data_IF_683734476913
#
_entry.id   IF_683734476913
#
_cell.length_a   1.000
_cell.length_b   1.000
_cell.length_c   1.000
_cell.angle_alpha   90.00
_cell.angle_beta   90.00
_cell.angle_gamma   90.00
#
_symmetry.space_group_name_H-M   'P 1'
#
loop_
_entity.id
_entity.type
_entity.pdbx_description
1 polymer ?
#
# COMPACT_ATOMS: atom_id res chain seq x y z
N UNK A 1 17.58 -34.47 0.42
CA UNK A 1 17.22 -34.40 -1.03
C UNK A 1 17.41 -33.49 -1.57
N UNK A 2 18.29 -32.58 -2.38
CA UNK A 2 18.65 -31.27 -2.94
C UNK A 2 17.30 -31.52 -4.03
N UNK A 3 16.38 -30.61 -4.20
CA UNK A 3 15.50 -30.41 -5.55
C UNK A 3 16.44 -30.26 -6.76
N UNK A 4 17.34 -31.15 -6.96
CA UNK A 4 17.45 -31.05 -8.77
C UNK A 4 16.70 -31.50 -9.98
N UNK A 5 16.04 -30.15 -10.12
CA UNK A 5 15.03 -30.25 -11.11
C UNK A 5 14.48 -29.03 -10.75
N UNK A 6 15.02 -27.82 -11.12
CA UNK A 6 14.73 -26.57 -11.17
C UNK A 6 13.64 -26.48 -12.61
N UNK A 7 12.23 -26.99 -12.65
CA UNK A 7 11.54 -26.27 -13.59
C UNK A 7 11.61 -24.67 -13.84
N UNK A 8 12.65 -24.24 -14.67
CA UNK A 8 12.91 -22.70 -14.75
C UNK A 8 11.44 -22.33 -15.28
N UNK A 9 10.59 -22.30 -14.65
CA UNK A 9 9.49 -20.73 -14.68
C UNK A 9 9.87 -19.68 -15.39
N UNK A 10 8.97 -19.46 -16.63
CA UNK A 10 9.91 -18.28 -17.27
C UNK A 10 10.96 -18.28 -17.52
N UNK A 11 11.46 -19.17 -18.69
CA UNK A 11 12.95 -19.07 -19.44
C UNK A 11 12.88 -17.91 -19.96
N UNK A 12 11.81 -17.14 -20.66
CA UNK A 12 12.25 -15.99 -21.77
C UNK A 12 11.77 -14.53 -20.64
N UNK A 13 12.47 -14.68 -19.17
CA UNK A 13 12.12 -13.79 -18.73
C UNK A 13 11.11 -12.26 -18.59
N UNK A 14 10.06 -12.89 -19.06
CA UNK A 14 9.08 -11.94 -19.47
C UNK A 14 8.34 -11.43 -17.68
N UNK A 15 7.74 -10.53 -17.91
CA UNK A 15 7.07 -9.90 -16.57
C UNK A 15 5.22 -9.96 -17.31
N UNK A 16 4.41 -9.98 -16.09
CA UNK A 16 3.59 -9.61 -16.95
C UNK A 16 3.04 -8.01 -15.31
N UNK A 17 2.89 -6.82 -16.56
CA UNK A 17 2.59 -5.71 -15.83
C UNK A 17 0.72 -5.85 -16.04
N UNK A 18 0.24 -5.07 -14.82
CA UNK A 18 -1.13 -4.32 -14.31
C UNK A 18 -1.03 -3.63 -13.75
N UNK A 19 -2.32 -2.60 -14.05
CA UNK A 19 -2.77 -1.34 -12.91
C UNK A 19 -2.86 -2.52 -11.35
N UNK A 20 -2.42 -1.82 -10.40
CA UNK A 20 -2.58 -2.16 -9.39
C UNK A 20 -3.30 -1.30 -8.15
N UNK A 21 -4.29 -1.77 -7.34
CA UNK A 21 -4.26 -0.70 -6.50
C UNK A 21 -4.53 -1.95 -4.85
N UNK A 22 -3.37 -1.51 -4.09
CA UNK A 22 -3.46 -1.98 -2.90
C UNK A 22 -4.26 -1.53 -1.52
N UNK A 23 -4.92 -1.90 -2.01
CA UNK A 23 -6.42 -1.78 -0.38
C UNK A 23 -5.86 -1.66 0.53
N UNK A 24 -5.41 -2.85 0.89
CA UNK A 24 -4.37 -3.21 2.16
C UNK A 24 -3.27 -3.90 1.79
N UNK A 25 -2.17 -3.43 2.23
CA UNK A 25 -0.79 -4.22 2.84
C UNK A 25 -0.74 -4.31 4.70
N UNK A 26 -0.49 -5.17 5.29
CA UNK A 26 -0.38 -4.85 6.35
C UNK A 26 -0.22 -6.30 7.05
N UNK A 27 0.61 -6.07 8.27
CA UNK A 27 0.32 -7.12 9.67
C UNK A 27 0.17 -6.19 10.33
N UNK A 28 0.00 -6.68 11.94
CA UNK A 28 -0.17 -6.23 13.17
C UNK A 28 0.55 -5.30 13.46
N UNK A 29 1.63 -4.51 12.92
CA UNK A 29 2.62 -3.28 13.57
C UNK A 29 2.13 -2.20 12.59
N UNK A 30 2.33 -2.53 11.24
CA UNK A 30 2.02 -1.86 10.07
C UNK A 30 1.18 -1.66 9.02
N UNK A 31 0.65 -0.97 8.71
CA UNK A 31 -0.40 -0.86 6.90
C UNK A 31 0.30 0.26 5.78
N UNK A 32 -0.17 0.00 4.63
CA UNK A 32 -0.15 1.12 3.39
C UNK A 32 -1.25 0.47 2.75
N UNK A 33 -1.91 1.51 2.47
CA UNK A 33 -2.72 1.72 0.91
C UNK A 33 -2.01 2.34 -0.04
N UNK A 34 -1.95 1.46 -1.35
CA UNK A 34 -0.78 2.16 -2.36
C UNK A 34 -1.80 2.16 -3.75
N UNK A 35 -1.90 3.23 -4.43
CA UNK A 35 -1.96 2.97 -5.99
C UNK A 35 -0.87 3.14 -6.75
N UNK A 36 -1.03 2.45 -7.55
CA UNK A 36 -0.18 1.99 -8.62
C UNK A 36 -0.40 1.76 -10.20
N UNK A 37 -0.77 2.49 -10.45
CA UNK A 37 -1.28 3.49 -11.92
C UNK A 37 0.24 2.71 -13.76
N UNK A 38 0.05 2.14 -14.13
CA UNK A 38 0.73 1.87 -15.36
C UNK A 38 0.29 2.22 -16.62
N UNK A 39 0.83 2.88 -17.25
CA UNK A 39 0.61 3.50 -18.83
C UNK A 39 0.55 2.39 -20.13
N UNK A 40 -0.44 1.66 -19.29
CA UNK A 40 -0.70 0.14 -20.42
C UNK A 40 -2.57 0.57 -19.56
N UNK A 41 -3.43 -0.17 -20.45
CA UNK A 41 -4.58 -0.55 -20.16
C UNK A 41 -5.27 -1.64 -19.17
N UNK A 42 -4.26 -2.79 -19.56
CA UNK A 42 -4.45 -4.76 -19.13
C UNK A 42 -3.60 -4.89 -19.11
N UNK A 43 -3.54 -5.97 -18.53
CA UNK A 43 -2.35 -7.09 -18.52
C UNK A 43 -1.11 -7.13 -19.67
N UNK A 44 -0.10 -6.39 -19.28
CA UNK A 44 1.07 -6.51 -20.68
C UNK A 44 2.46 -7.31 -20.02
N UNK A 45 2.52 -8.30 -21.38
CA UNK A 45 3.61 -8.89 -21.25
C UNK A 45 4.72 -8.13 -21.35
N UNK A 46 5.82 -7.60 -20.49
CA UNK A 46 6.43 -6.96 -20.68
C UNK A 46 8.48 -7.70 -20.60
N UNK A 47 9.13 -7.14 -21.68
CA UNK A 47 10.69 -7.65 -21.63
C UNK A 47 11.77 -6.66 -21.22
N UNK A 48 12.92 -6.83 -20.37
CA UNK A 48 14.00 -6.28 -20.30
C UNK A 48 13.79 -5.00 -19.48
N UNK A 49 13.74 -4.03 -20.21
CA UNK A 49 13.60 -2.19 -19.28
C UNK A 49 12.49 -2.27 -19.06
N UNK A 50 11.18 -2.91 -19.95
CA UNK A 50 9.69 -2.30 -19.45
C UNK A 50 9.40 -3.38 -18.33
N UNK A 51 10.21 -3.94 -18.11
CA UNK A 51 9.97 -4.75 -16.75
C UNK A 51 10.14 -3.93 -15.58
N UNK A 52 10.90 -3.12 -15.64
CA UNK A 52 11.45 -2.20 -14.31
C UNK A 52 12.45 -3.31 -13.55
N UNK A 53 13.00 -3.92 -13.67
CA UNK A 53 13.99 -5.27 -13.00
C UNK A 53 15.21 -4.16 -12.54
N UNK A 54 16.08 -4.02 -13.82
CA UNK A 54 16.94 -3.08 -13.65
C UNK A 54 16.88 -1.49 -12.91
N UNK A 55 16.00 -1.36 -13.59
CA UNK A 55 15.97 0.38 -13.62
C UNK A 55 14.60 0.43 -12.29
N UNK A 56 14.02 0.03 -11.90
CA UNK A 56 12.48 0.29 -11.41
C UNK A 56 11.79 1.58 -11.79
N UNK A 57 12.20 2.61 -12.35
CA UNK A 57 11.51 3.57 -13.00
C UNK A 57 11.40 3.61 -14.49
N UNK A 58 12.30 2.71 -15.17
CA UNK A 58 12.19 2.70 -16.73
C UNK A 58 10.96 1.42 -17.19
N UNK A 59 10.32 1.06 -16.25
CA UNK A 59 9.19 -0.04 -16.66
C UNK A 59 7.94 0.53 -17.21
N UNK A 60 6.96 -0.17 -17.51
CA UNK A 60 5.77 0.42 -17.45
C UNK A 60 4.54 0.88 -16.64
N UNK A 61 4.82 0.51 -15.05
CA UNK A 61 4.72 0.74 -14.26
C UNK A 61 4.97 1.51 -12.91
N UNK A 62 4.48 1.92 -12.13
CA UNK A 62 4.92 2.66 -10.67
C UNK A 62 5.15 1.47 -9.92
N UNK A 63 6.18 0.76 -9.64
CA UNK A 63 6.59 -0.06 -8.59
C UNK A 63 7.16 0.52 -7.42
N UNK A 64 6.74 1.84 -6.93
CA UNK A 64 6.80 2.81 -5.78
C UNK A 64 5.35 2.86 -5.21
N UNK A 65 4.43 3.28 -6.04
CA UNK A 65 3.02 3.78 -5.99
C UNK A 65 3.01 5.11 -4.90
N UNK A 66 1.94 5.58 -4.29
CA UNK A 66 1.69 6.64 -3.60
C UNK A 66 1.07 6.64 -2.63
N UNK A 67 2.23 5.67 -1.26
CA UNK A 67 1.70 5.52 -0.40
C UNK A 67 1.24 6.14 1.27
N UNK A 68 0.30 5.38 1.36
CA UNK A 68 -0.45 6.15 2.70
C UNK A 68 -0.29 4.94 3.69
N UNK A 69 1.13 5.02 4.69
CA UNK A 69 1.49 4.54 5.87
C UNK A 69 1.41 5.56 7.04
N UNK A 70 0.44 5.27 8.06
CA UNK A 70 0.66 6.19 9.29
C UNK A 70 1.67 6.21 10.07
N UNK A 71 2.16 5.30 9.97
CA UNK A 71 3.50 5.45 11.11
C UNK A 71 4.95 6.23 10.07
N UNK A 72 4.99 6.17 8.77
CA UNK A 72 5.81 6.82 7.68
C UNK A 72 5.36 8.24 7.78
N UNK A 73 4.04 8.35 8.18
CA UNK A 73 3.49 9.97 8.03
C UNK A 73 3.80 10.57 9.60
N UNK A 74 4.43 9.83 10.16
CA UNK A 74 4.33 10.54 11.58
C UNK A 74 3.93 9.83 12.79
N UNK A 75 2.62 8.74 12.09
CA UNK A 75 2.00 8.85 12.94
C UNK A 75 2.41 7.54 14.14
N UNK A 76 3.15 7.44 15.02
CA UNK A 76 3.94 6.15 15.25
C UNK A 76 3.04 5.40 16.27
N UNK A 77 2.07 6.23 16.62
CA UNK A 77 1.06 5.02 17.79
C UNK A 77 -0.55 4.99 16.65
N UNK A 78 -0.28 4.98 15.86
CA UNK A 78 -1.80 5.06 15.26
C UNK A 78 -2.19 3.94 15.47
N UNK A 79 -1.87 2.65 14.30
CA UNK A 79 -2.06 1.33 14.08
C UNK A 79 -0.77 0.35 14.45
N UNK A 80 -1.36 -0.32 15.51
CA UNK A 80 -0.46 -1.57 16.29
C UNK A 80 -1.28 -1.99 17.59
N UNK A 81 -0.77 -3.34 18.26
CA UNK A 81 -1.50 -3.54 19.52
C UNK A 81 -1.59 -2.38 20.55
N UNK A 82 -2.75 -2.26 20.91
CA UNK A 82 -2.99 -1.34 21.94
C UNK A 82 -2.91 0.12 21.73
N UNK A 83 -3.16 0.64 20.18
CA UNK A 83 -3.17 2.17 19.81
C UNK A 83 -4.59 2.79 19.39
N UNK A 84 -4.75 3.36 18.83
CA UNK A 84 -5.97 4.52 18.49
C UNK A 84 -6.69 3.35 17.67
N UNK A 85 -6.34 2.54 16.61
CA UNK A 85 -6.40 1.17 16.09
C UNK A 85 -5.84 0.07 16.18
N UNK A 86 -6.60 -0.65 17.13
CA UNK A 86 -5.99 -1.66 18.04
C UNK A 86 -5.67 -3.22 17.09
N UNK A 87 -4.98 -3.29 16.69
CA UNK A 87 -4.66 -4.65 15.97
C UNK A 87 -4.50 -6.12 16.55
N UNK A 88 -4.75 -5.90 18.19
CA UNK A 88 -4.94 -7.14 19.18
C UNK A 88 -6.79 -7.18 18.41
N UNK A 89 -7.32 -6.83 18.07
CA UNK A 89 -8.76 -7.10 17.77
C UNK A 89 -9.04 -6.80 16.72
N UNK A 90 -10.23 -7.50 16.20
CA UNK A 90 -10.84 -7.01 14.64
C UNK A 90 -11.64 -5.92 14.85
N UNK A 91 -11.05 -5.17 13.26
CA UNK A 91 -11.31 -4.31 12.90
C UNK A 91 -12.66 -4.01 10.91
N UNK A 92 -12.94 -3.21 11.06
CA UNK A 92 -13.05 -3.20 9.49
C UNK A 92 -12.08 -2.23 9.11
N UNK A 93 -11.84 -2.20 7.79
CA UNK A 93 -11.04 -1.14 7.06
C UNK A 93 -11.97 -0.87 5.67
N UNK A 94 -12.04 0.62 5.52
CA UNK A 94 -13.24 1.12 4.33
C UNK A 94 -12.47 2.08 3.97
N UNK A 95 -12.23 1.50 2.13
CA UNK A 95 -11.52 2.56 1.78
C UNK A 95 -12.51 3.20 0.52
N UNK A 96 -12.27 4.67 0.17
CA UNK A 96 -13.37 5.15 -0.85
C UNK A 96 -12.54 5.92 -1.81
N UNK A 97 -13.24 5.59 -3.28
CA UNK A 97 -12.76 6.22 -4.41
C UNK A 97 -13.81 7.50 -4.94
N UNK A 98 -13.57 8.40 -4.27
CA UNK A 98 -13.77 9.83 -4.38
C UNK A 98 -13.64 10.65 -6.34
N UNK A 99 -14.48 10.85 -7.24
CA UNK A 99 -14.67 11.33 -8.10
C UNK A 99 -14.86 12.91 -8.40
N UNK A 100 -14.05 13.73 -9.29
CA UNK A 100 -14.28 14.73 -9.36
C UNK A 100 -15.75 15.61 -9.42
N UNK A 101 -16.53 14.27 -10.16
CA UNK A 101 -17.79 14.96 -10.24
C UNK A 101 -19.20 14.21 -8.93
N UNK A 102 -18.48 13.45 -7.96
CA UNK A 102 -19.26 13.04 -7.00
C UNK A 102 -19.78 12.08 -7.62
N UNK A 103 -19.99 10.94 -8.75
CA UNK A 103 -20.12 10.22 -9.31
C UNK A 103 -19.78 9.29 -9.90
N UNK A 104 -19.65 8.25 -10.58
CA UNK A 104 -19.27 7.05 -11.34
C UNK A 104 -18.16 7.94 -12.71
N UNK A 105 -18.71 8.95 -12.88
CA UNK A 105 -18.61 9.51 -14.35
C UNK A 105 -17.54 10.44 -14.24
N UNK A 106 -16.77 11.25 -13.33
CA UNK A 106 -16.11 11.67 -12.86
C UNK A 106 -14.65 10.84 -12.73
N UNK A 107 -13.28 11.33 -13.21
CA UNK A 107 -12.19 10.82 -12.46
C UNK A 107 -11.82 10.73 -11.38
N UNK A 108 -11.24 9.87 -10.87
CA UNK A 108 -10.57 9.64 -9.70
C UNK A 108 -9.99 10.45 -9.39
N UNK A 109 -10.21 11.42 -7.58
CA UNK A 109 -9.58 12.59 -7.47
C UNK A 109 -8.54 12.58 -6.27
N UNK A 110 -9.51 11.54 -5.38
CA UNK A 110 -9.00 11.04 -4.20
C UNK A 110 -9.44 10.02 -3.77
N UNK A 111 -8.39 9.39 -2.52
CA UNK A 111 -8.78 7.88 -1.99
C UNK A 111 -8.61 8.26 -0.62
N UNK A 112 -10.10 7.99 0.29
CA UNK A 112 -9.82 7.70 1.47
C UNK A 112 -10.16 6.96 2.50
N UNK A 113 -10.11 6.70 3.81
CA UNK A 113 -9.86 5.64 4.36
C UNK A 113 -10.46 6.14 5.93
N UNK A 114 -10.83 5.15 6.22
CA UNK A 114 -11.66 5.48 7.72
C UNK A 114 -11.80 3.54 7.94
N UNK A 115 -11.70 3.47 9.17
CA UNK A 115 -11.74 2.27 10.17
C UNK A 115 -13.60 2.27 11.05
N UNK A 116 -13.94 1.17 11.37
CA UNK A 116 -14.20 0.78 12.39
C UNK A 116 -14.19 -0.56 13.41
N UNK A 117 -13.69 0.05 14.43
CA UNK A 117 -13.41 -0.91 15.70
C UNK A 117 -14.43 -0.64 16.54
N UNK A 118 -15.23 -1.77 16.96
CA UNK A 118 -15.73 -1.47 18.56
C UNK A 118 -16.98 -0.38 17.99
N UNK A 119 -17.84 -0.32 16.81
CA UNK A 119 -18.84 0.38 16.26
C UNK A 119 -18.47 1.91 16.28
N UNK A 120 -17.24 2.09 16.51
CA UNK A 120 -16.60 3.51 16.62
C UNK A 120 -16.09 3.70 15.29
N UNK A 121 -16.58 4.66 14.66
CA UNK A 121 -15.65 5.44 13.10
C UNK A 121 -14.47 5.56 13.73
N UNK A 122 -13.21 5.42 13.24
CA UNK A 122 -11.88 6.03 13.19
C UNK A 122 -11.87 7.18 11.75
N UNK A 123 -11.90 7.81 11.94
CA UNK A 123 -10.89 8.77 11.01
C UNK A 123 -9.44 8.38 10.82
N UNK A 124 -8.89 8.35 9.06
CA UNK A 124 -7.47 7.89 8.65
C UNK A 124 -6.64 9.07 9.95
N UNK A 125 -5.69 8.27 9.97
CA UNK A 125 -4.17 9.35 10.45
C UNK A 125 -3.81 10.49 9.93
N UNK A 126 -4.14 11.62 10.53
CA UNK A 126 -3.55 12.95 9.94
C UNK A 126 -2.07 12.81 9.65
N UNK A 127 -2.06 13.56 8.69
CA UNK A 127 -0.12 13.74 8.49
C UNK A 127 0.73 14.57 9.33
N UNK A 128 1.67 13.97 9.54
CA UNK A 128 2.56 14.86 10.66
C UNK A 128 3.92 14.92 10.23
N UNK A 129 4.06 15.19 8.77
CA UNK A 129 5.38 15.46 7.93
C UNK A 129 5.77 16.88 7.49
N UNK A 130 6.81 17.75 7.87
CA UNK A 130 6.90 18.73 7.27
C UNK A 130 7.12 18.29 5.63
N UNK A 131 6.54 19.44 5.05
CA UNK A 131 6.14 19.98 3.50
C UNK A 131 5.52 18.94 2.71
N UNK A 132 4.46 18.38 3.60
CA UNK A 132 3.46 17.61 2.95
C UNK A 132 2.28 18.64 4.04
N UNK A 133 0.99 19.04 3.17
CA UNK A 133 0.43 19.92 3.34
C UNK A 133 -0.74 18.81 4.47
N UNK A 134 -1.32 19.51 5.49
CA UNK A 134 -2.67 18.59 6.20
C UNK A 134 -3.53 17.80 5.62
N UNK A 135 -3.46 16.72 6.24
CA UNK A 135 -5.03 15.95 5.31
C UNK A 135 -4.56 14.39 5.91
N UNK A 136 -5.91 13.44 5.14
CA UNK A 136 -5.54 11.78 6.02
C UNK A 136 -6.22 11.33 4.41
N UNK A 137 -6.03 11.83 3.48
CA UNK A 137 -6.25 11.00 2.07
C UNK A 137 -5.21 11.21 1.06
N UNK A 138 -5.67 10.28 0.08
CA UNK A 138 -4.10 10.19 -1.52
C UNK A 138 -4.97 11.05 -2.36
N UNK A 139 -4.63 12.34 -3.00
CA UNK A 139 -4.46 12.67 -3.49
C UNK A 139 -3.00 13.14 -4.65
N UNK A 140 -3.23 13.40 -6.08
CA UNK A 140 -2.06 13.89 -6.24
C UNK A 140 -1.36 14.58 -6.14
N UNK A 141 -1.73 15.92 -5.11
CA UNK A 141 -1.18 16.63 -4.65
C UNK A 141 -0.16 16.39 -3.58
N UNK A 142 -0.92 15.31 -2.78
CA UNK A 142 -0.36 14.68 -1.67
C UNK A 142 1.26 13.69 -2.04
N UNK A 143 0.70 12.99 -3.26
CA UNK A 143 1.92 11.89 -3.92
C UNK A 143 2.81 13.01 -4.33
N UNK A 144 2.83 14.56 -5.19
CA UNK A 144 3.31 15.31 -5.18
C UNK A 144 4.62 15.26 -4.10
N UNK A 145 4.18 16.00 -2.53
CA UNK A 145 4.70 16.46 -1.68
C UNK A 145 5.09 15.39 -0.96
N UNK A 146 4.91 14.27 -1.15
CA UNK A 146 5.36 12.86 -0.10
C UNK A 146 6.61 12.59 -0.79
N UNK A 147 6.59 12.15 -2.05
CA UNK A 147 7.35 11.89 -3.28
C UNK A 147 8.52 13.26 -2.94
N UNK A 148 8.66 14.37 -2.83
CA UNK A 148 9.10 15.41 -2.59
C UNK A 148 10.33 15.71 -1.25
N UNK A 149 9.16 15.46 -0.32
CA UNK A 149 9.30 15.49 1.23
C UNK A 149 10.55 14.41 1.60
N UNK A 150 10.28 12.98 1.39
CA UNK A 150 10.95 11.60 1.04
C UNK A 150 11.78 11.48 0.04
N UNK A 151 12.31 12.65 -0.45
CA UNK A 151 13.31 12.87 -2.02
C UNK A 151 13.46 11.93 -2.54
N UNK A 152 12.09 11.09 -2.80
CA UNK A 152 11.65 9.96 -3.82
C UNK A 152 11.68 10.36 -5.38
N UNK A 153 11.80 9.60 -6.05
CA UNK A 153 11.00 9.44 -7.82
C UNK A 153 9.31 9.54 -7.91
N UNK A 154 8.63 10.39 -8.03
CA UNK A 154 7.01 10.81 -8.10
C UNK A 154 7.04 9.69 -9.91
N UNK A 155 6.91 8.56 -9.80
CA UNK A 155 6.59 7.60 -10.96
C UNK A 155 5.65 7.57 -11.03
N UNK A 156 4.46 7.56 -9.95
CA UNK A 156 3.24 7.84 -9.84
C UNK A 156 2.29 8.73 -10.62
N UNK A 157 2.93 9.92 -10.64
CA UNK A 157 2.89 11.03 -11.20
C UNK A 157 3.12 10.66 -12.95
N UNK A 158 4.55 10.12 -13.44
CA UNK A 158 4.77 9.96 -14.59
C UNK A 158 3.81 8.44 -15.41
N UNK A 159 3.37 7.84 -14.36
CA UNK A 159 2.49 6.95 -15.02
C UNK A 159 0.93 6.95 -15.33
N UNK A 160 0.53 8.25 -14.76
CA UNK A 160 -0.97 9.04 -15.14
C UNK A 160 -1.49 9.25 -14.02
N UNK A 161 -1.03 9.25 -12.72
CA UNK A 161 -1.84 9.48 -11.72
C UNK A 161 -2.91 8.94 -10.92
N UNK A 162 -3.46 9.56 -10.04
CA UNK A 162 -4.79 9.32 -10.03
C UNK A 162 -5.89 8.93 -11.25
N UNK A 163 -5.72 9.41 -12.44
CA UNK A 163 -6.56 9.78 -13.10
C UNK A 163 -6.37 7.91 -13.77
N UNK A 164 -4.86 7.98 -14.01
CA UNK A 164 -4.95 6.65 -14.59
C UNK A 164 -5.05 5.78 -13.66
N UNK A 165 -5.25 5.66 -12.39
CA UNK A 165 -5.52 4.42 -11.36
C UNK A 165 -7.27 4.46 -11.80
N UNK A 166 -8.04 5.75 -12.06
CA UNK A 166 -9.74 5.85 -12.00
C UNK A 166 -9.95 4.93 -12.93
N UNK A 167 -9.13 5.14 -14.54
CA UNK A 167 -8.97 4.30 -15.48
C UNK A 167 -9.29 2.78 -15.30
N UNK A 168 -8.34 2.32 -14.56
CA UNK A 168 -8.23 1.07 -14.44
C UNK A 168 -9.33 0.42 -13.17
N UNK A 169 -9.79 1.27 -12.25
CA UNK A 169 -10.99 1.03 -11.57
C UNK A 169 -12.08 0.55 -12.25
N UNK A 170 -12.60 1.71 -13.34
CA UNK A 170 -13.35 1.66 -13.98
C UNK A 170 -13.96 0.50 -15.10
N UNK A 171 -13.01 0.21 -15.76
CA UNK A 171 -12.06 -0.92 -16.47
C UNK A 171 -12.96 -2.50 -15.76
N UNK A 172 -12.82 -2.19 -14.63
CA UNK A 172 -12.78 -3.47 -14.01
C UNK A 172 -11.72 -4.18 -13.09
N UNK A 173 -11.65 -4.29 -11.93
CA UNK A 173 -10.47 -5.34 -11.17
C UNK A 173 -10.75 -6.81 -10.86
N UNK A 174 -9.69 -7.33 -10.72
CA UNK A 174 -9.71 -8.48 -9.88
C UNK A 174 -9.37 -8.55 -8.12
N UNK A 175 -10.18 -8.95 -7.30
CA UNK A 175 -9.84 -8.81 -5.92
C UNK A 175 -9.13 -9.88 -5.76
N UNK A 176 -8.26 -9.76 -4.73
CA UNK A 176 -7.23 -10.45 -4.47
C UNK A 176 -6.87 -10.21 -3.16
N UNK A 177 -6.83 -11.54 -2.11
CA UNK A 177 -6.60 -11.96 -1.06
C UNK A 177 -5.16 -12.82 -1.19
N UNK A 178 -4.02 -12.80 -0.29
CA UNK A 178 -2.82 -13.21 -0.21
C UNK A 178 -2.19 -13.11 1.18
N UNK A 179 -0.93 -14.16 1.45
CA UNK A 179 -0.55 -13.62 2.84
C UNK A 179 1.03 -14.00 2.03
N UNK A 180 2.08 -13.59 2.31
CA UNK A 180 2.98 -13.34 2.17
C UNK A 180 4.59 -13.13 3.12
N UNK A 181 5.49 -13.82 3.12
CA UNK A 181 6.84 -13.16 3.43
C UNK A 181 7.28 -12.52 2.51
N UNK A 182 8.44 -11.44 2.61
CA UNK A 182 9.35 -11.03 1.16
C UNK A 182 10.69 -11.30 1.71
N UNK A 183 10.83 -12.75 0.75
CA UNK A 183 12.34 -13.12 0.78
C UNK A 183 13.69 -11.74 0.48
N UNK A 184 13.12 -11.09 0.07
CA UNK A 184 14.09 -10.22 -0.96
C UNK A 184 14.46 -8.94 -0.20
N UNK A 185 13.54 -8.17 0.89
CA UNK A 185 13.65 -7.36 1.42
C UNK A 185 13.16 -7.28 3.10
N UNK A 186 12.55 -8.34 3.65
CA UNK A 186 12.30 -8.70 4.44
C UNK A 186 11.22 -8.04 5.55
N UNK A 187 10.16 -7.54 4.22
CA UNK A 187 8.98 -6.51 4.96
C UNK A 187 9.32 -5.39 5.24
N UNK A 188 10.32 -4.91 5.50
CA UNK A 188 10.83 -3.47 6.09
C UNK A 188 10.40 -2.25 5.37
N UNK A 189 10.07 -2.38 4.06
CA UNK A 189 9.17 -1.38 3.12
C UNK A 189 8.12 -0.87 3.78
N UNK A 190 7.03 -1.88 4.59
CA UNK A 190 5.91 -1.52 4.88
C UNK A 190 6.28 -1.46 6.80
N UNK A 191 7.03 -2.29 7.64
CA UNK A 191 7.10 -1.91 9.22
C UNK A 191 8.73 -2.43 9.53
N UNK A 192 9.34 -1.72 8.95
CA UNK A 192 10.50 -1.34 9.68
C UNK A 192 11.34 0.25 9.20
N UNK A 193 12.50 0.58 9.36
CA UNK A 193 13.44 1.48 8.90
C UNK A 193 13.80 1.17 7.65
N UNK A 194 13.69 2.20 6.99
CA UNK A 194 14.97 1.96 5.55
C UNK A 194 14.86 3.11 5.23
N UNK A 195 16.71 3.15 4.90
CA UNK A 195 17.64 2.34 5.11
C UNK A 195 17.77 2.20 6.43
N UNK A 196 18.79 1.12 6.68
CA UNK A 196 18.75 0.53 8.40
C UNK A 196 19.76 1.54 9.15
N UNK A 197 20.20 2.41 8.32
CA UNK A 197 21.30 3.81 9.27
C UNK A 197 19.90 4.95 9.57
N UNK A 198 19.15 4.69 8.96
CA UNK A 198 18.02 6.42 9.01
C UNK A 198 17.60 6.23 10.96
N UNK A 199 17.62 7.87 10.89
CA UNK A 199 16.47 8.13 12.20
C UNK A 199 15.24 8.32 11.71
N UNK A 200 14.13 7.40 12.23
CA UNK A 200 13.29 7.86 12.07
C UNK A 200 12.10 8.66 12.27
N UNK A 201 13.35 9.57 13.73
CA UNK A 201 12.68 10.85 14.26
C UNK A 201 12.90 12.35 13.16
N UNK A 202 14.19 11.72 12.35
CA UNK A 202 14.90 13.10 11.95
C UNK A 202 15.04 12.96 10.20
N UNK A 203 15.09 11.43 9.69
CA UNK A 203 15.00 11.33 8.53
C UNK A 203 13.36 10.90 8.00
N UNK A 204 12.32 12.07 7.55
CA UNK A 204 11.26 11.71 6.91
C UNK A 204 10.96 10.46 5.68
N UNK A 205 9.88 10.19 6.06
CA UNK A 205 9.80 8.61 5.36
C UNK A 205 10.56 7.49 5.66
N UNK A 206 11.51 7.41 6.28
CA UNK A 206 12.84 6.40 6.51
C UNK A 206 11.91 5.21 7.66
N UNK A 207 11.25 5.50 8.41
CA UNK A 207 10.58 4.43 9.80
C UNK A 207 9.15 4.51 8.87
N UNK A 208 8.57 3.49 8.99
CA UNK A 208 7.36 2.50 8.28
C UNK A 208 6.60 1.87 9.10
N UNK A 209 7.53 0.84 9.85
CA UNK A 209 6.76 0.73 11.16
C UNK A 209 7.51 0.30 12.26
N UNK A 210 7.31 -0.09 13.53
CA UNK A 210 8.32 -0.47 15.31
C UNK A 210 8.93 -1.37 14.82
N UNK A 211 9.35 -2.54 13.74
CA UNK A 211 9.83 -3.54 13.59
C UNK A 211 10.92 -3.43 13.75
N UNK A 212 12.12 -4.12 14.20
CA UNK A 212 13.38 -3.79 14.04
C UNK A 212 13.89 -4.33 12.58
N UNK A 213 15.36 -3.56 12.20
CA UNK A 213 15.97 -3.63 10.73
C UNK A 213 16.71 -4.55 10.49
N UNK A 214 16.56 -6.18 11.92
CA UNK A 214 17.23 -7.25 11.97
C UNK A 214 15.91 -8.77 12.11
N UNK A 215 14.56 -8.18 12.12
CA UNK A 215 13.55 -8.70 11.87
C UNK A 215 12.76 -9.07 10.14
N UNK A 216 12.17 -9.68 10.60
CA UNK A 216 11.24 -10.13 8.80
C UNK A 216 11.76 -11.06 8.07
N UNK A 217 12.79 -11.77 8.29
CA UNK A 217 13.65 -12.34 7.67
C UNK A 217 12.71 -13.79 7.61
N UNK A 218 12.08 -14.25 5.87
CA UNK A 218 11.32 -15.21 5.44
C UNK A 218 11.88 -16.66 5.90
N UNK A 219 13.12 -16.88 5.95
CA UNK A 219 13.60 -18.12 6.70
C UNK A 219 13.44 -18.05 8.22
N UNK A 220 13.52 -16.84 9.26
CA UNK A 220 13.33 -17.03 10.74
C UNK A 220 11.54 -17.18 10.69
N UNK A 221 10.64 -16.46 10.00
CA UNK A 221 9.52 -16.26 9.80
C UNK A 221 8.47 -17.74 9.59
N UNK A 222 9.47 -18.88 8.43
CA UNK A 222 8.65 -20.16 8.12
C UNK A 222 9.28 -20.87 9.57
N UNK A 223 10.60 -20.83 9.76
CA UNK A 223 10.65 -21.43 11.28
C UNK A 223 10.14 -21.51 12.44
N UNK A 224 9.65 -20.05 12.64
CA UNK A 224 9.36 -20.02 14.21
C UNK A 224 7.52 -19.06 14.07
N UNK A 225 7.50 -18.87 12.87
CA UNK A 225 6.05 -18.52 13.05
C UNK A 225 4.85 -19.40 11.92
N UNK A 226 5.23 -20.52 11.89
CA UNK A 226 4.44 -20.91 10.66
C UNK A 226 3.17 -21.27 10.46
N UNK A 227 2.60 -20.80 11.86
CA UNK A 227 1.17 -20.69 12.54
C UNK A 227 0.68 -19.66 11.70
N UNK A 228 1.46 -18.48 11.39
CA UNK A 228 0.25 -17.06 10.93
C UNK A 228 -0.28 -17.21 10.09
N UNK A 229 -1.43 -15.95 10.46
CA UNK A 229 -2.61 -16.76 9.68
C UNK A 229 -3.18 -14.92 9.70
N UNK A 230 -3.89 -15.03 8.48
CA UNK A 230 -5.15 -13.88 8.37
C UNK A 230 -6.57 -14.09 7.49
N UNK A 231 -7.04 -13.50 8.38
CA UNK A 231 -8.89 -13.90 8.23
C UNK A 231 -9.28 -12.41 7.41
N UNK A 232 -9.41 -12.38 6.27
CA UNK A 232 -10.25 -11.43 5.69
C UNK A 232 -11.90 -12.10 5.85
N UNK A 233 -12.60 -11.13 5.61
CA UNK A 233 -14.47 -11.27 6.03
C UNK A 233 -15.11 -10.34 6.04
N UNK A 234 -16.67 -10.48 5.98
CA UNK A 234 -17.43 -9.18 6.08
C UNK A 234 -16.95 -8.14 4.55
N UNK A 235 -16.83 -8.61 3.59
CA UNK A 235 -16.66 -7.81 2.29
C UNK A 235 -17.77 -7.41 1.93
N UNK A 236 -17.73 -6.47 1.50
CA UNK A 236 -18.64 -5.24 0.93
C UNK A 236 -18.47 -4.17 0.52
N UNK A 237 -19.27 -3.86 -0.97
CA UNK A 237 -19.22 -2.86 -2.35
C UNK A 237 -20.19 -2.10 -1.87
N UNK A 238 -20.66 -0.59 -2.34
CA UNK A 238 -21.47 -0.40 -2.62
C UNK A 238 -21.07 1.25 -2.78
N UNK A 239 -22.39 2.58 -2.67
CA UNK A 239 -21.75 3.61 -2.70
C UNK A 239 -21.11 4.17 -1.75
N UNK A 240 -20.65 5.40 -1.39
CA UNK A 240 -20.19 6.66 -0.49
C UNK A 240 -20.76 6.10 0.70
N UNK A 241 -20.68 5.83 1.78
CA UNK A 241 -21.55 5.64 3.13
C UNK A 241 -22.04 4.60 3.12
N UNK A 242 -22.67 3.72 2.19
CA UNK A 242 -23.28 2.37 2.39
C UNK A 242 -22.80 0.88 3.12
N UNK A 243 -21.62 1.43 3.16
CA UNK A 243 -20.61 0.03 3.94
C UNK A 243 -20.23 0.02 5.15
N UNK A 244 -20.75 0.65 5.88
CA UNK A 244 -20.44 0.76 7.69
C UNK A 244 -21.66 1.74 8.02
N UNK A 245 -22.09 1.51 9.92
CA UNK A 245 -22.22 2.26 10.22
C UNK A 245 -21.57 3.73 11.05
N UNK A 246 -21.71 4.37 11.19
CA UNK A 246 -21.31 5.62 11.98
C UNK A 246 -22.19 5.10 13.17
N UNK A 247 -21.85 4.97 14.20
CA UNK A 247 -22.50 5.07 15.36
C UNK A 247 -23.65 6.00 15.51
N UNK A 248 -24.69 6.23 15.65
CA UNK A 248 -25.50 7.88 16.09
C UNK A 248 -24.95 8.20 17.30
N UNK A 249 -24.85 9.65 16.88
CA UNK A 249 -24.30 10.11 18.31
C UNK A 249 -25.08 10.32 19.00
#
# INVERSE_FOLDING_TARGET
MPLTGSIKANTAKNGACCNEMDIWEANSKATALTPHPCNITGVYKCSGALCGNADRYAGVCDKDGCDYNAYRLGQLSYYQPNATLDTNRKFTVVTQFLTTTGNSTGDLREIRRLYVQDGKVIENAQIQVPGIDRGNSITDEFCAQEKKAFGGVNAFAAQGGMRQMGEAIRRGMVLVFSVWDDAGGSMKWLDSTTPDNADPLKDPGSGRGPCKIDEGKAEDIQANAPWTQVKFSNVKSGEIGSTYQASAK
#
